data_IF_468294321014
#
_entry.id   IF_468294321014
#
_cell.length_a   1.000
_cell.length_b   1.000
_cell.length_c   1.000
_cell.angle_alpha   90.00
_cell.angle_beta   90.00
_cell.angle_gamma   90.00
#
_symmetry.space_group_name_H-M   'P 1'
#
loop_
_entity.id
_entity.type
_entity.pdbx_description
1 polymer ?
#
# COMPACT_ATOMS: atom_id res chain seq x y z
N UNK A 1 18.21 -44.90 20.99
CA UNK A 1 18.66 -43.77 21.81
C UNK A 1 17.40 -44.13 22.61
N UNK A 2 17.17 -43.96 23.83
CA UNK A 2 16.12 -44.59 24.27
C UNK A 2 15.19 -43.09 24.66
N UNK A 3 14.59 -43.85 24.39
CA UNK A 3 12.42 -42.72 24.18
C UNK A 3 11.93 -42.58 25.64
N UNK A 4 12.97 -41.85 26.74
CA UNK A 4 12.56 -41.36 28.20
C UNK A 4 11.17 -41.11 28.46
N UNK A 5 10.17 -41.61 28.78
CA UNK A 5 9.07 -41.27 29.67
C UNK A 5 9.83 -40.54 30.87
N UNK A 6 9.98 -39.03 30.17
CA UNK A 6 10.61 -38.14 31.79
C UNK A 6 9.10 -38.01 32.85
N UNK A 7 9.38 -37.90 34.08
CA UNK A 7 8.21 -37.90 34.64
C UNK A 7 7.98 -36.25 34.61
N UNK A 8 6.46 -36.13 35.01
CA UNK A 8 5.63 -34.80 34.94
C UNK A 8 6.35 -33.64 35.13
N UNK A 9 7.38 -32.25 34.51
CA UNK A 9 7.61 -31.31 34.74
C UNK A 9 9.10 -31.11 34.32
N UNK A 10 9.43 -32.21 33.82
CA UNK A 10 11.02 -32.16 33.17
C UNK A 10 10.54 -31.54 31.92
N UNK A 11 11.29 -29.95 31.98
CA UNK A 11 11.02 -29.68 30.40
C UNK A 11 13.06 -29.48 29.56
N UNK A 12 12.97 -29.67 28.71
CA UNK A 12 14.01 -29.60 27.95
C UNK A 12 14.35 -28.41 27.25
N UNK A 13 15.46 -27.68 27.74
CA UNK A 13 15.42 -25.79 27.67
C UNK A 13 15.91 -25.66 25.98
N UNK A 14 15.94 -26.61 25.22
CA UNK A 14 17.15 -26.57 23.83
C UNK A 14 16.27 -27.98 22.71
N UNK A 15 16.25 -27.40 21.54
CA UNK A 15 15.92 -28.58 21.09
C UNK A 15 17.17 -29.03 20.77
N UNK A 16 17.19 -30.76 20.11
CA UNK A 16 17.81 -31.40 19.52
C UNK A 16 19.37 -31.43 18.36
N UNK A 17 18.75 -30.63 17.91
CA UNK A 17 19.61 -29.57 16.42
C UNK A 17 19.54 -28.75 16.78
N UNK A 18 19.28 -27.23 17.28
CA UNK A 18 19.47 -26.16 17.72
C UNK A 18 19.25 -25.52 18.88
N UNK A 19 19.80 -24.53 19.14
CA UNK A 19 19.53 -23.79 20.34
C UNK A 19 17.98 -23.22 20.88
N UNK A 20 17.21 -23.37 19.68
CA UNK A 20 15.84 -22.77 19.83
C UNK A 20 15.41 -23.61 20.64
N UNK A 21 14.48 -22.89 21.38
CA UNK A 21 13.80 -23.53 22.45
C UNK A 21 12.44 -24.71 22.08
N UNK A 22 12.53 -26.16 22.14
CA UNK A 22 11.36 -27.07 21.44
C UNK A 22 10.06 -26.93 22.36
N UNK A 23 9.56 -27.36 20.92
CA UNK A 23 7.44 -27.13 20.95
C UNK A 23 7.06 -28.54 20.12
N UNK A 24 7.69 -29.25 19.59
CA UNK A 24 7.81 -30.55 18.89
C UNK A 24 8.00 -31.57 19.79
N UNK A 25 7.45 -32.71 19.61
CA UNK A 25 8.28 -33.93 19.83
C UNK A 25 6.95 -35.13 19.65
N UNK A 26 7.03 -36.78 19.87
CA UNK A 26 5.81 -37.57 19.43
C UNK A 26 4.90 -37.28 20.57
N UNK A 27 3.87 -37.92 20.61
CA UNK A 27 2.32 -37.86 21.09
C UNK A 27 2.84 -38.65 22.64
N UNK A 28 2.49 -37.46 23.92
CA UNK A 28 2.70 -38.18 25.03
C UNK A 28 3.95 -38.42 25.70
N UNK A 29 4.87 -37.49 24.83
CA UNK A 29 6.52 -37.05 25.08
C UNK A 29 6.50 -35.75 25.28
N UNK A 30 7.70 -35.34 25.71
CA UNK A 30 8.26 -33.85 26.26
C UNK A 30 8.71 -33.71 24.75
N UNK A 31 8.76 -32.43 24.48
CA UNK A 31 8.99 -31.28 23.52
C UNK A 31 10.49 -32.10 23.10
N UNK A 32 10.55 -31.72 21.99
CA UNK A 32 12.42 -32.14 21.68
C UNK A 32 12.82 -31.07 20.74
N UNK A 33 12.20 -30.65 19.72
CA UNK A 33 12.31 -30.33 18.24
C UNK A 33 11.75 -29.18 18.45
N UNK A 34 12.60 -28.05 17.86
CA UNK A 34 11.73 -26.50 17.25
C UNK A 34 11.25 -26.36 16.54
N UNK A 35 10.15 -25.34 16.07
CA UNK A 35 9.54 -25.15 14.91
C UNK A 35 10.13 -25.12 13.66
N UNK A 36 11.39 -25.17 13.30
CA UNK A 36 11.93 -25.35 12.46
C UNK A 36 12.52 -26.91 11.83
N UNK A 37 12.34 -27.49 13.24
CA UNK A 37 12.95 -28.64 12.79
C UNK A 37 11.83 -29.85 12.89
N UNK A 38 10.35 -29.21 13.06
CA UNK A 38 9.31 -30.25 13.10
C UNK A 38 9.23 -31.32 12.00
N UNK A 39 9.59 -30.63 10.66
CA UNK A 39 9.54 -31.55 9.47
C UNK A 39 10.60 -32.17 9.15
N UNK A 40 11.64 -32.43 9.78
CA UNK A 40 12.92 -33.18 9.64
C UNK A 40 12.58 -34.66 10.03
N UNK A 41 11.63 -34.21 11.22
CA UNK A 41 11.43 -35.75 11.68
C UNK A 41 10.12 -36.16 11.81
N UNK A 42 9.41 -37.44 10.84
CA UNK A 42 8.04 -37.42 10.62
C UNK A 42 7.69 -38.09 11.96
N UNK A 43 6.23 -37.82 12.24
CA UNK A 43 5.28 -37.99 13.16
C UNK A 43 5.41 -36.81 14.51
N UNK A 44 6.69 -35.77 14.62
CA UNK A 44 6.41 -35.04 15.27
C UNK A 44 5.27 -34.05 15.18
N UNK A 45 4.60 -33.63 16.80
CA UNK A 45 3.49 -33.23 16.92
C UNK A 45 3.62 -32.15 18.12
N UNK A 46 3.06 -30.90 17.96
CA UNK A 46 3.24 -30.11 19.25
C UNK A 46 2.71 -30.94 20.20
N UNK A 47 3.30 -31.10 21.25
CA UNK A 47 3.14 -31.04 22.46
C UNK A 47 3.10 -30.09 23.83
N UNK A 48 3.72 -28.91 23.58
CA UNK A 48 3.54 -27.97 24.16
C UNK A 48 2.00 -26.94 24.00
N UNK A 49 1.64 -27.31 23.19
CA UNK A 49 0.56 -26.47 23.28
C UNK A 49 -0.78 -27.04 22.60
N UNK A 50 -2.46 -27.26 23.36
CA UNK A 50 -3.41 -27.90 22.67
C UNK A 50 -3.30 -28.01 21.43
N UNK A 51 -3.69 -29.23 21.38
CA UNK A 51 -4.43 -29.96 19.74
C UNK A 51 -5.90 -29.99 19.72
N UNK A 52 -6.59 -29.76 18.76
CA UNK A 52 -7.70 -30.39 18.39
C UNK A 52 -8.30 -31.64 19.00
N UNK A 53 -9.44 -31.79 19.48
CA UNK A 53 -9.80 -33.17 19.74
C UNK A 53 -10.09 -34.31 19.15
N UNK A 54 -10.63 -33.66 17.75
CA UNK A 54 -10.57 -34.58 16.90
C UNK A 54 -9.87 -35.65 16.69
N UNK A 55 -10.35 -36.51 16.06
CA UNK A 55 -8.92 -37.55 15.85
C UNK A 55 -7.87 -37.20 14.27
N UNK A 56 -6.62 -36.99 14.60
CA UNK A 56 -5.57 -37.21 13.78
C UNK A 56 -5.36 -35.37 13.75
N UNK A 57 -6.12 -34.69 14.09
CA UNK A 57 -6.12 -32.93 14.13
C UNK A 57 -4.80 -32.38 14.71
N UNK A 58 -3.82 -32.04 14.21
CA UNK A 58 -2.62 -31.10 14.60
C UNK A 58 -3.27 -29.56 14.99
N UNK A 59 -4.36 -29.54 14.39
CA UNK A 59 -4.43 -27.76 14.19
C UNK A 59 -4.83 -27.45 16.25
N UNK A 60 -3.81 -26.31 16.43
CA UNK A 60 -4.63 -25.73 17.50
C UNK A 60 -5.97 -25.16 17.74
N UNK A 61 -6.59 -25.97 18.79
CA UNK A 61 -7.89 -25.60 19.49
C UNK A 61 -8.24 -24.11 19.54
N UNK A 62 -9.49 -23.72 18.78
CA UNK A 62 -10.44 -22.34 19.26
C UNK A 62 -11.71 -22.27 19.66
N UNK A 63 -11.85 -22.96 19.23
CA UNK A 63 -13.69 -23.72 18.95
C UNK A 63 -14.09 -24.50 20.55
N UNK A 64 -15.05 -24.10 21.31
CA UNK A 64 -15.60 -24.42 22.44
C UNK A 64 -16.87 -24.64 23.15
N UNK A 65 -17.34 -24.89 24.00
CA UNK A 65 -19.02 -24.69 24.70
C UNK A 65 -18.86 -22.75 24.83
N UNK A 66 -20.11 -22.50 24.18
CA UNK A 66 -20.52 -21.30 24.50
C UNK A 66 -20.51 -20.84 26.35
N UNK A 67 -19.70 -19.60 26.33
CA UNK A 67 -19.27 -19.45 27.68
C UNK A 67 -18.40 -19.94 28.35
N UNK A 68 -17.20 -20.98 27.84
CA UNK A 68 -16.43 -21.10 28.48
C UNK A 68 -15.15 -20.68 27.87
N UNK A 69 -13.78 -20.91 28.32
CA UNK A 69 -12.60 -20.30 27.77
C UNK A 69 -11.87 -21.42 27.34
N UNK A 70 -12.48 -22.65 27.31
CA UNK A 70 -12.02 -24.33 27.00
C UNK A 70 -11.61 -24.04 25.41
N UNK A 71 -10.85 -24.60 24.84
CA UNK A 71 -10.81 -24.49 23.59
C UNK A 71 -10.93 -26.11 23.38
N UNK A 72 -11.53 -26.78 22.63
CA UNK A 72 -11.52 -28.38 22.71
C UNK A 72 -11.06 -28.64 20.93
N UNK A 73 -11.96 -27.65 20.29
CA UNK A 73 -11.48 -28.22 18.94
C UNK A 73 -11.12 -27.08 17.86
N UNK A 74 -10.43 -26.99 16.65
CA UNK A 74 -9.72 -26.36 15.72
C UNK A 74 -11.29 -25.73 14.83
N UNK A 75 -11.12 -24.37 14.31
CA UNK A 75 -12.17 -24.01 13.49
C UNK A 75 -12.99 -24.67 12.67
N UNK A 76 -12.66 -25.74 12.03
CA UNK A 76 -13.16 -26.63 11.67
C UNK A 76 -14.19 -27.69 11.87
N UNK A 77 -13.73 -28.59 12.82
CA UNK A 77 -13.96 -29.19 13.84
C UNK A 77 -15.09 -28.80 14.56
N UNK A 78 -15.23 -27.52 14.98
CA UNK A 78 -15.68 -26.38 15.81
C UNK A 78 -17.03 -26.39 15.32
N UNK A 79 -16.57 -25.89 13.81
CA UNK A 79 -17.93 -25.42 13.58
C UNK A 79 -18.89 -26.81 12.85
N UNK A 80 -18.27 -27.44 12.41
CA UNK A 80 -18.77 -29.29 12.39
C UNK A 80 -19.83 -29.79 13.53
N UNK A 81 -19.41 -29.25 14.99
CA UNK A 81 -20.09 -30.24 15.87
C UNK A 81 -20.92 -28.83 16.36
N UNK A 82 -21.23 -27.18 15.81
CA UNK A 82 -21.68 -26.39 16.12
C UNK A 82 -21.46 -25.83 17.51
N UNK A 83 -19.97 -25.55 17.45
CA UNK A 83 -19.08 -25.10 18.97
C UNK A 83 -19.03 -23.41 18.59
N UNK A 84 -18.52 -23.02 19.37
CA UNK A 84 -18.25 -21.10 19.28
C UNK A 84 -16.67 -21.23 19.03
N UNK A 85 -16.36 -20.33 18.61
CA UNK A 85 -14.26 -19.65 18.99
C UNK A 85 -14.95 -19.19 20.58
N UNK A 86 -13.76 -19.55 20.79
CA UNK A 86 -13.99 -18.63 22.58
C UNK A 86 -13.05 -18.65 22.75
N UNK A 87 -11.13 -18.52 21.97
CA UNK A 87 -10.46 -17.91 22.19
C UNK A 87 -10.44 -16.21 21.22
N UNK A 88 -11.15 -16.33 20.40
CA UNK A 88 -10.62 -15.03 19.73
C UNK A 88 -12.33 -14.45 19.90
N UNK A 89 -11.88 -12.80 20.19
CA UNK A 89 -13.00 -11.82 20.00
C UNK A 89 -14.71 -12.14 19.52
N UNK A 90 -15.98 -12.13 19.82
CA UNK A 90 -16.69 -11.85 18.99
C UNK A 90 -17.52 -10.36 19.24
N UNK A 91 -18.19 -10.45 17.66
CA UNK A 91 -19.16 -9.23 18.05
C UNK A 91 -19.75 -9.34 19.43
N UNK A 92 -20.60 -8.13 19.47
CA UNK A 92 -20.93 -7.81 20.79
C UNK A 92 -22.45 -8.02 20.65
N UNK A 93 -23.00 -8.41 20.28
CA UNK A 93 -24.31 -8.46 19.67
C UNK A 93 -24.84 -9.83 20.08
N UNK A 94 -25.59 -9.96 20.83
CA UNK A 94 -26.03 -11.88 21.52
C UNK A 94 -26.56 -12.84 20.08
N UNK A 95 -25.74 -13.72 20.22
CA UNK A 95 -25.81 -14.46 18.95
C UNK A 95 -25.28 -14.66 17.70
N UNK A 96 -24.17 -13.44 17.42
CA UNK A 96 -23.58 -13.33 16.64
C UNK A 96 -22.19 -13.78 16.61
N UNK A 97 -21.69 -15.13 15.94
CA UNK A 97 -20.17 -15.32 15.65
C UNK A 97 -19.20 -14.91 15.04
N UNK A 98 -19.39 -13.81 14.13
CA UNK A 98 -18.20 -12.91 13.64
C UNK A 98 -17.62 -12.73 14.50
N UNK A 99 -16.59 -12.06 13.78
CA UNK A 99 -15.31 -11.54 14.25
C UNK A 99 -15.76 -10.05 14.12
N UNK A 100 -15.17 -9.45 15.18
CA UNK A 100 -15.57 -7.64 15.51
C UNK A 100 -14.52 -6.82 14.75
N UNK A 101 -14.32 -6.03 14.09
CA UNK A 101 -13.90 -5.41 13.03
C UNK A 101 -14.14 -4.00 13.45
N UNK A 102 -15.16 -3.37 13.83
CA UNK A 102 -15.60 -2.14 14.23
C UNK A 102 -15.99 -1.95 15.49
N UNK A 103 -15.61 -0.28 15.67
CA UNK A 103 -15.25 -0.02 17.23
C UNK A 103 -15.65 1.59 17.04
N UNK A 104 -15.25 2.05 18.43
CA UNK A 104 -15.62 3.56 18.44
C UNK A 104 -13.79 4.33 17.62
N UNK A 105 -14.47 5.68 16.91
CA UNK A 105 -13.38 6.51 16.60
C UNK A 105 -12.33 6.33 17.58
N UNK A 106 -11.13 6.63 16.87
CA UNK A 106 -9.63 6.64 17.67
C UNK A 106 -9.43 5.83 18.93
N UNK A 107 -10.23 4.31 19.27
CA UNK A 107 -10.45 3.31 19.32
C UNK A 107 -9.33 2.12 18.61
N UNK A 108 -8.33 1.10 19.14
CA UNK A 108 -8.00 0.38 18.94
C UNK A 108 -8.81 -1.20 19.56
N UNK A 109 -10.00 -1.08 20.03
CA UNK A 109 -11.24 -2.17 19.96
C UNK A 109 -12.24 -2.19 19.50
N UNK A 110 -11.94 -3.17 18.26
CA UNK A 110 -13.25 -3.97 17.80
C UNK A 110 -14.22 -4.93 18.92
N UNK A 111 -15.62 -4.00 18.38
CA UNK A 111 -16.70 -4.60 19.32
C UNK A 111 -17.95 -5.26 18.55
N UNK A 112 -18.05 -5.26 17.44
CA UNK A 112 -19.08 -5.17 16.37
C UNK A 112 -18.09 -5.90 14.97
N UNK A 113 -19.02 -6.34 13.95
CA UNK A 113 -18.72 -6.88 12.63
C UNK A 113 -19.43 -6.01 11.97
N UNK A 114 -19.04 -6.17 11.10
CA UNK A 114 -19.58 -5.52 9.63
C UNK A 114 -20.70 -4.83 9.54
N UNK A 115 -21.73 -6.32 10.16
CA UNK A 115 -23.23 -5.79 9.62
C UNK A 115 -23.92 -5.19 10.56
N UNK A 116 -23.04 -5.73 12.31
CA UNK A 116 -23.74 -4.78 13.33
C UNK A 116 -22.75 -3.56 13.45
N UNK A 117 -22.27 -3.21 12.50
CA UNK A 117 -21.84 -1.76 13.10
C UNK A 117 -22.78 -0.66 12.22
N UNK A 118 -23.52 -1.00 11.18
CA UNK A 118 -23.97 0.15 10.66
C UNK A 118 -25.08 1.14 11.23
N UNK A 119 -25.59 0.27 12.70
CA UNK A 119 -26.70 1.22 13.12
C UNK A 119 -26.00 2.08 14.60
N UNK A 120 -24.69 2.11 14.96
CA UNK A 120 -23.82 2.80 16.06
C UNK A 120 -22.92 3.79 15.41
N UNK A 121 -22.73 3.97 13.98
CA UNK A 121 -21.95 4.97 13.65
C UNK A 121 -20.48 4.56 14.17
N UNK A 122 -20.36 3.28 13.93
CA UNK A 122 -18.98 3.03 14.32
C UNK A 122 -18.48 2.93 13.19
N UNK A 123 -16.63 2.66 13.31
CA UNK A 123 -15.61 2.93 12.16
C UNK A 123 -15.14 1.49 12.31
N UNK A 124 -14.36 1.35 11.30
CA UNK A 124 -12.95 -0.08 10.58
C UNK A 124 -12.31 0.27 12.03
N UNK A 125 -11.80 -0.35 12.70
CA UNK A 125 -10.50 -0.05 13.67
C UNK A 125 -9.47 -0.97 13.22
N UNK A 126 -9.63 -1.81 12.73
CA UNK A 126 -9.03 -2.89 12.28
C UNK A 126 -8.29 -2.81 11.11
N UNK A 127 -9.32 -2.30 10.14
CA UNK A 127 -8.69 -1.64 8.50
C UNK A 127 -9.22 -0.17 8.62
N UNK A 128 -8.89 0.68 9.18
CA UNK A 128 -9.05 2.39 8.50
C UNK A 128 -8.64 2.69 7.51
N UNK A 129 -9.60 3.23 6.89
CA UNK A 129 -9.49 3.76 5.83
C UNK A 129 -9.74 5.07 6.24
N UNK A 130 -9.09 5.94 4.87
CA UNK A 130 -8.84 7.40 4.48
C UNK A 130 -10.11 7.92 4.87
N UNK A 131 -10.54 8.95 5.92
CA UNK A 131 -11.58 9.77 6.45
C UNK A 131 -11.80 10.39 5.14
N UNK A 132 -10.98 11.14 4.13
CA UNK A 132 -11.25 12.09 2.89
C UNK A 132 -12.36 11.18 2.06
N UNK A 133 -13.15 11.98 2.16
CA UNK A 133 -14.50 11.57 1.16
C UNK A 133 -13.90 11.20 -0.21
N UNK A 134 -14.62 9.68 -0.58
CA UNK A 134 -13.84 9.43 -2.38
C UNK A 134 -12.26 8.74 -2.25
N UNK A 135 -11.59 8.75 -0.56
CA UNK A 135 -10.45 8.16 -0.65
C UNK A 135 -10.91 6.72 0.35
N UNK A 136 -10.62 5.53 -0.88
CA UNK A 136 -10.65 4.10 -0.09
C UNK A 136 -9.07 3.84 0.25
N UNK A 137 -7.76 4.54 0.37
CA UNK A 137 -6.77 4.35 1.00
C UNK A 137 -6.83 3.27 2.24
N UNK A 138 -6.40 2.14 1.82
CA UNK A 138 -6.30 1.96 3.93
C UNK A 138 -5.09 2.72 4.56
N UNK A 139 -5.18 3.26 5.61
CA UNK A 139 -4.49 3.71 6.39
C UNK A 139 -3.86 2.74 7.30
N UNK A 140 -2.63 2.10 7.95
CA UNK A 140 -2.36 1.80 9.60
C UNK A 140 -2.65 2.86 10.45
N UNK A 141 -2.66 2.52 11.79
CA UNK A 141 -1.99 2.92 12.78
C UNK A 141 -1.92 4.95 12.78
N UNK A 142 -1.25 5.14 12.00
CA UNK A 142 -0.56 6.62 11.52
C UNK A 142 -2.04 7.67 11.56
N UNK A 143 -3.58 6.76 11.66
CA UNK A 143 -4.30 7.24 12.02
C UNK A 143 -4.45 8.79 12.85
N UNK A 144 -3.88 8.47 14.31
CA UNK A 144 -3.35 9.36 14.98
C UNK A 144 -2.71 10.92 14.30
N UNK A 145 -1.67 10.61 13.71
CA UNK A 145 -0.69 12.01 13.71
C UNK A 145 -1.43 12.66 12.31
N UNK A 146 -2.26 12.09 11.59
CA UNK A 146 -2.90 12.65 10.33
C UNK A 146 -4.34 12.48 10.49
N UNK A 147 -5.10 12.72 11.78
CA UNK A 147 -5.95 13.11 11.74
C UNK A 147 -7.13 11.83 11.69
N UNK A 148 -6.67 11.03 10.94
CA UNK A 148 -7.58 9.76 9.88
C UNK A 148 -7.65 9.88 8.53
N UNK A 149 -6.72 10.74 8.32
CA UNK A 149 -6.83 10.40 6.92
C UNK A 149 -5.32 9.69 6.58
N UNK A 150 -5.05 9.57 5.15
CA UNK A 150 -4.31 8.96 4.29
C UNK A 150 -3.24 9.93 4.13
N UNK A 151 -1.57 9.96 4.49
CA UNK A 151 -0.64 10.89 4.21
C UNK A 151 -0.97 12.32 3.40
N UNK A 152 -1.15 11.34 1.79
CA UNK A 152 -1.55 12.31 0.81
C UNK A 152 -2.73 13.16 1.06
N UNK A 153 -3.77 12.75 1.46
CA UNK A 153 -4.79 13.31 1.91
C UNK A 153 -4.63 14.37 2.82
N UNK A 154 -3.83 14.22 3.71
CA UNK A 154 -4.04 15.16 5.02
C UNK A 154 -2.80 16.36 4.32
N UNK A 155 -1.78 16.13 3.75
CA UNK A 155 -0.96 17.08 2.71
C UNK A 155 -1.71 18.50 2.08
N UNK A 156 -2.70 17.71 1.32
CA UNK A 156 -3.68 18.44 0.29
C UNK A 156 -4.77 19.42 1.37
N UNK A 157 -4.98 19.00 2.16
CA UNK A 157 -5.96 19.55 3.42
C UNK A 157 -5.36 19.79 4.15
N UNK A 158 -3.99 20.23 4.65
CA UNK A 158 -2.96 20.63 5.57
C UNK A 158 -1.94 21.86 5.16
N UNK A 159 -1.70 22.30 3.96
CA UNK A 159 -0.52 22.70 3.31
C UNK A 159 0.76 23.53 3.83
N UNK A 160 -0.08 24.23 4.71
CA UNK A 160 0.97 24.69 5.86
C UNK A 160 1.77 23.99 7.10
N UNK A 161 1.53 22.92 7.10
CA UNK A 161 1.73 22.12 7.73
C UNK A 161 3.47 21.54 7.59
N UNK A 162 4.13 21.64 9.12
CA UNK A 162 5.42 20.99 8.80
C UNK A 162 5.92 19.46 8.08
N UNK A 163 5.08 18.67 8.95
CA UNK A 163 4.83 17.87 8.01
C UNK A 163 4.98 17.21 6.37
N UNK A 164 4.34 18.45 6.08
CA UNK A 164 4.00 18.62 4.43
C UNK A 164 5.09 19.25 3.93
N UNK A 165 5.74 20.30 4.10
CA UNK A 165 6.65 20.98 3.46
C UNK A 165 7.83 19.90 2.79
N UNK A 166 7.96 18.70 3.44
CA UNK A 166 9.23 17.71 2.95
C UNK A 166 8.62 16.90 1.68
N UNK A 167 7.08 16.48 1.48
CA UNK A 167 6.62 15.35 0.62
C UNK A 167 6.26 16.33 -0.85
N UNK A 168 6.25 15.77 -1.95
CA UNK A 168 6.29 16.17 -3.39
C UNK A 168 7.36 17.02 -3.24
N UNK A 169 8.79 16.78 -2.50
CA UNK A 169 9.62 18.16 -2.99
C UNK A 169 10.38 17.65 -4.15
N UNK A 170 10.50 16.68 -4.79
CA UNK A 170 11.35 16.46 -6.20
C UNK A 170 10.04 17.18 -7.24
N UNK A 171 8.59 16.46 -7.23
CA UNK A 171 7.63 17.00 -7.81
C UNK A 171 7.24 18.05 -7.72
N UNK A 172 7.65 19.38 -6.49
CA UNK A 172 7.46 20.33 -6.82
C UNK A 172 8.78 21.12 -7.78
N UNK A 173 9.43 20.63 -7.88
CA UNK A 173 10.61 21.52 -8.44
C UNK A 173 10.63 21.13 -10.02
N UNK A 174 10.07 20.06 -10.62
CA UNK A 174 9.73 20.09 -11.63
C UNK A 174 8.87 20.36 -12.53
N UNK A 175 7.38 20.72 -11.37
CA UNK A 175 6.88 21.82 -11.63
C UNK A 175 7.07 23.13 -11.63
N UNK A 176 7.85 23.75 -11.01
CA UNK A 176 8.48 25.08 -10.67
C UNK A 176 9.17 25.26 -11.86
N UNK A 177 9.70 24.00 -12.57
CA UNK A 177 11.17 24.12 -13.60
C UNK A 177 10.43 24.60 -14.82
N UNK A 178 9.21 23.63 -15.15
CA UNK A 178 8.74 23.89 -16.05
C UNK A 178 7.28 25.15 -16.03
N UNK A 179 6.86 25.41 -15.32
CA UNK A 179 6.57 26.84 -14.67
C UNK A 179 7.25 28.61 -15.32
N UNK A 180 8.44 28.00 -14.68
CA UNK A 180 9.75 29.00 -15.07
C UNK A 180 10.00 29.05 -16.81
N UNK A 181 9.55 27.55 -17.37
CA UNK A 181 9.95 27.35 -18.53
C UNK A 181 9.06 28.15 -19.47
N UNK A 182 9.74 28.49 -20.64
CA UNK A 182 8.41 28.85 -22.02
C UNK A 182 8.33 27.48 -23.13
N UNK A 183 7.06 26.97 -22.93
CA UNK A 183 6.69 25.43 -23.51
C UNK A 183 5.74 26.07 -24.81
N UNK A 184 5.93 27.28 -25.09
CA UNK A 184 5.34 27.93 -26.34
C UNK A 184 3.25 27.63 -26.58
N UNK A 185 2.88 27.94 -25.06
CA UNK A 185 1.45 27.54 -25.46
C UNK A 185 0.92 29.11 -25.96
N UNK A 186 -0.14 28.74 -26.71
CA UNK A 186 -0.93 29.80 -27.54
C UNK A 186 -1.34 30.17 -25.64
N UNK A 187 -1.95 31.84 -27.12
CA UNK A 187 -3.00 32.18 -25.20
C UNK A 187 -4.16 32.06 -25.02
N UNK A 188 -3.99 32.08 -23.62
CA UNK A 188 -5.18 31.97 -22.86
C UNK A 188 -4.57 30.48 -22.24
N UNK A 189 -4.18 29.50 -22.66
CA UNK A 189 -3.77 28.58 -22.23
C UNK A 189 -2.60 28.39 -21.26
N UNK A 190 -3.29 27.79 -20.07
CA UNK A 190 -2.40 27.68 -18.73
C UNK A 190 -2.23 26.55 -18.10
N UNK A 191 -1.20 25.83 -17.51
CA UNK A 191 -1.07 24.38 -16.80
C UNK A 191 -1.76 24.37 -15.93
N UNK A 192 -2.28 23.10 -15.74
CA UNK A 192 -3.37 23.33 -14.59
C UNK A 192 -2.44 22.31 -13.07
N UNK A 193 -2.45 22.77 -12.21
CA UNK A 193 -1.35 21.86 -11.39
C UNK A 193 -2.08 21.62 -10.29
N UNK A 194 -1.92 20.13 -9.65
CA UNK A 194 -1.90 19.65 -8.50
C UNK A 194 -3.60 19.73 -7.96
N UNK A 195 -4.59 20.30 -9.06
CA UNK A 195 -5.71 20.73 -8.82
C UNK A 195 -6.56 19.46 -9.60
N UNK A 196 -8.16 19.30 -8.91
CA UNK A 196 -9.00 18.74 -9.65
C UNK A 196 -9.53 18.91 -10.85
N UNK A 197 -9.82 18.01 -11.45
CA UNK A 197 -10.28 18.63 -12.92
C UNK A 197 -11.62 19.33 -13.18
N UNK A 198 -11.77 20.67 -13.70
CA UNK A 198 -12.91 20.96 -13.12
C UNK A 198 -14.32 20.50 -14.69
N UNK A 199 -15.38 20.20 -13.93
CA UNK A 199 -15.98 19.74 -14.50
C UNK A 199 -15.95 17.87 -14.30
N UNK A 200 -15.11 17.41 -14.13
CA UNK A 200 -14.96 15.80 -13.43
C UNK A 200 -15.54 15.51 -12.64
N UNK A 201 -16.14 14.35 -12.71
CA UNK A 201 -16.83 13.36 -11.89
C UNK A 201 -16.13 12.84 -10.98
N UNK A 202 -14.67 12.83 -11.49
CA UNK A 202 -13.48 12.01 -10.34
C UNK A 202 -12.69 13.44 -9.57
N UNK A 203 -12.59 13.14 -8.44
CA UNK A 203 -11.11 14.60 -7.63
C UNK A 203 -10.05 14.13 -8.06
N UNK A 204 -9.80 13.19 -9.11
CA UNK A 204 -8.36 12.56 -9.83
C UNK A 204 -7.67 14.56 -10.26
N UNK A 205 -5.91 14.00 -9.77
CA UNK A 205 -5.35 15.50 -9.64
C UNK A 205 -4.15 15.04 -10.51
N UNK A 206 -3.87 15.42 -11.93
CA UNK A 206 -2.57 15.45 -12.26
C UNK A 206 -1.66 16.30 -11.64
N UNK A 207 -0.35 15.43 -11.60
CA UNK A 207 0.48 16.88 -10.93
C UNK A 207 0.87 17.96 -12.02
N UNK A 208 0.93 18.09 -12.97
CA UNK A 208 0.76 18.75 -14.55
C UNK A 208 -0.07 18.16 -15.47
N UNK A 209 -1.01 18.79 -16.00
CA UNK A 209 -1.65 18.92 -16.85
C UNK A 209 -2.09 20.12 -17.83
N UNK A 210 -1.83 19.63 -19.25
CA UNK A 210 -2.22 20.97 -19.98
C UNK A 210 -3.68 20.48 -20.96
N UNK A 211 -4.66 21.40 -21.16
CA UNK A 211 -5.22 21.17 -21.94
C UNK A 211 -5.61 22.23 -23.27
N UNK A 212 -5.39 21.77 -24.15
CA UNK A 212 -4.98 22.07 -25.62
C UNK A 212 -6.28 22.51 -26.51
N UNK A 213 -7.42 21.99 -25.58
CA UNK A 213 -8.51 22.23 -26.61
C UNK A 213 -8.97 20.74 -27.22
N UNK A 214 -7.72 20.38 -28.17
CA UNK A 214 -7.64 19.42 -29.26
C UNK A 214 -7.00 17.86 -28.96
N UNK A 215 -6.36 17.85 -27.64
CA UNK A 215 -6.05 17.08 -26.52
C UNK A 215 -5.30 17.22 -25.66
N UNK A 216 -4.80 16.66 -24.84
CA UNK A 216 -4.43 16.25 -23.12
C UNK A 216 -3.15 16.10 -23.21
N UNK A 217 -2.46 16.70 -22.41
CA UNK A 217 -1.12 16.32 -21.87
C UNK A 217 -1.06 16.49 -20.38
N UNK A 218 -0.57 15.60 -20.51
CA UNK A 218 -0.23 14.90 -18.87
C UNK A 218 1.28 14.67 -18.22
N UNK A 219 1.74 15.23 -17.67
CA UNK A 219 3.31 14.78 -16.79
C UNK A 219 2.88 14.27 -15.65
N UNK A 220 3.20 13.07 -15.20
CA UNK A 220 3.21 12.30 -14.13
C UNK A 220 4.70 12.32 -13.82
N UNK A 221 4.70 12.85 -12.14
CA UNK A 221 6.22 12.56 -11.79
C UNK A 221 5.96 11.87 -11.04
N UNK A 222 7.38 10.37 -11.49
CA UNK A 222 7.26 9.01 -10.27
C UNK A 222 8.39 9.43 -9.20
N UNK A 223 7.72 9.86 -8.57
CA UNK A 223 8.74 9.66 -7.20
C UNK A 223 9.03 8.15 -6.22
N UNK A 224 10.24 7.54 -6.69
CA UNK A 224 10.53 5.72 -6.57
C UNK A 224 9.38 4.86 -6.99
N UNK A 225 10.22 4.55 -7.85
CA UNK A 225 9.93 3.27 -8.71
C UNK A 225 9.77 2.50 -8.09
N UNK A 226 9.06 1.93 -7.27
CA UNK A 226 8.39 0.63 -6.38
C UNK A 226 7.83 -0.24 -7.41
N UNK A 227 8.85 -0.86 -7.96
CA UNK A 227 8.34 -2.56 -8.27
C UNK A 227 7.61 -3.49 -7.62
N UNK A 228 5.57 -2.74 -7.73
CA UNK A 228 4.88 -4.02 -7.49
C UNK A 228 3.41 -3.26 -8.15
N UNK A 229 3.50 -2.73 -9.43
CA UNK A 229 2.69 -1.88 -10.30
C UNK A 229 1.24 -3.14 -10.84
N UNK A 230 0.24 -2.85 -9.82
CA UNK A 230 -1.12 -3.30 -9.76
C UNK A 230 -1.55 -2.50 -11.16
N UNK A 231 -1.15 -3.06 -12.24
CA UNK A 231 -1.46 -2.71 -13.11
C UNK A 231 -2.64 -2.36 -13.83
N UNK A 232 -3.33 -2.77 -13.39
CA UNK A 232 -5.48 -3.04 -13.20
C UNK A 232 -5.58 -1.19 -12.81
N UNK A 233 -5.12 -0.76 -11.46
CA UNK A 233 -5.40 0.45 -10.99
C UNK A 233 -5.56 1.10 -11.40
N UNK A 234 -3.76 1.29 -11.92
CA UNK A 234 -3.72 2.69 -12.85
C UNK A 234 -3.53 2.85 -13.64
N UNK A 235 -3.99 1.73 -14.69
CA UNK A 235 -4.52 2.05 -16.27
C UNK A 235 -6.24 2.41 -16.20
N UNK A 236 -6.85 1.29 -14.95
CA UNK A 236 -8.52 2.44 -14.26
C UNK A 236 -8.51 3.39 -13.98
N UNK A 237 -7.38 4.66 -13.41
CA UNK A 237 -7.36 5.88 -13.15
C UNK A 237 -6.96 6.39 -14.26
N UNK A 238 -5.93 5.88 -14.95
CA UNK A 238 -5.62 7.07 -16.09
C UNK A 238 -6.79 7.34 -17.16
N UNK A 239 -7.89 5.86 -17.36
CA UNK A 239 -9.27 6.22 -18.00
C UNK A 239 -10.22 6.64 -17.51
N UNK A 240 -10.38 7.16 -15.99
CA UNK A 240 -11.21 7.82 -15.41
C UNK A 240 -10.38 9.80 -15.73
N UNK A 241 -9.11 9.53 -15.69
CA UNK A 241 -9.60 10.82 -16.51
C UNK A 241 -9.59 10.81 -17.75
N UNK A 242 -9.21 10.35 -18.70
CA UNK A 242 -9.46 10.61 -20.02
C UNK A 242 -10.96 10.67 -20.45
N UNK A 243 -12.09 10.01 -19.25
CA UNK A 243 -12.91 10.10 -19.87
C UNK A 243 -13.63 11.95 -18.72
N UNK A 244 -12.98 11.95 -17.88
CA UNK A 244 -13.39 13.42 -17.56
C UNK A 244 -12.79 14.43 -18.15
N UNK A 245 -12.03 14.32 -18.72
CA UNK A 245 -11.46 15.03 -19.89
C UNK A 245 -12.26 15.17 -21.46
N UNK A 246 -13.06 14.57 -21.09
CA UNK A 246 -13.69 14.67 -22.52
C UNK A 246 -13.96 13.53 -23.40
N UNK A 247 -12.94 12.37 -23.23
CA UNK A 247 -12.70 11.31 -23.95
C UNK A 247 -11.61 11.88 -25.54
N UNK A 248 -11.16 12.54 -25.23
CA UNK A 248 -9.67 13.71 -26.60
C UNK A 248 -8.83 12.83 -26.18
N UNK A 249 -7.73 12.65 -27.23
CA UNK A 249 -6.46 11.99 -27.30
C UNK A 249 -5.67 12.72 -25.98
N UNK A 250 -5.01 11.45 -25.48
CA UNK A 250 -4.32 11.90 -24.28
C UNK A 250 -2.98 11.90 -24.60
N UNK A 251 -2.01 12.63 -24.12
CA UNK A 251 -0.49 12.66 -24.13
C UNK A 251 0.25 12.19 -23.06
N UNK A 252 0.57 10.97 -22.21
CA UNK A 252 1.62 10.69 -20.52
C UNK A 252 2.29 10.63 -20.98
N UNK A 253 3.07 11.87 -20.28
CA UNK A 253 4.87 11.82 -20.25
C UNK A 253 5.14 11.46 -18.69
N UNK A 254 5.37 10.33 -18.21
CA UNK A 254 5.66 10.13 -17.26
C UNK A 254 7.23 10.13 -17.23
N UNK A 255 7.71 10.83 -15.76
CA UNK A 255 8.97 11.19 -15.52
C UNK A 255 9.72 10.80 -14.25
N UNK A 256 10.68 9.75 -14.39
CA UNK A 256 11.10 9.46 -13.17
C UNK A 256 12.56 10.44 -12.92
N UNK A 257 12.34 11.56 -12.13
CA UNK A 257 13.47 12.03 -10.74
C UNK A 257 14.45 10.93 -10.41
N UNK A 258 13.92 9.89 -10.06
CA UNK A 258 15.58 9.35 -9.21
C UNK A 258 15.96 8.14 -9.86
N UNK A 259 17.18 7.22 -9.11
CA UNK A 259 17.92 6.40 -9.70
C UNK A 259 17.25 5.31 -10.19
N UNK A 260 17.63 5.06 -11.38
CA UNK A 260 17.01 3.60 -12.12
C UNK A 260 18.49 3.02 -12.95
N UNK A 261 18.10 1.84 -13.35
CA UNK A 261 19.11 0.70 -13.86
C UNK A 261 18.50 0.40 -15.63
N UNK A 262 19.40 1.13 -17.21
CA UNK A 262 18.88 0.95 -17.87
C UNK A 262 19.32 -0.66 -18.13
N UNK A 263 18.52 -0.74 -19.44
CA UNK A 263 18.36 -2.17 -20.07
C UNK A 263 19.91 -2.89 -20.11
N UNK A 264 20.73 -2.28 -20.68
CA UNK A 264 21.93 -2.34 -20.17
C UNK A 264 22.66 -2.32 -19.36
N UNK A 265 22.04 -2.21 -18.07
CA UNK A 265 22.75 -2.58 -17.00
C UNK A 265 23.37 -1.23 -16.15
N UNK A 266 23.22 -0.28 -17.06
CA UNK A 266 24.11 1.05 -16.85
C UNK A 266 22.95 1.72 -15.18
N UNK A 267 23.92 1.79 -14.19
CA UNK A 267 23.40 2.57 -13.22
C UNK A 267 23.59 4.38 -13.16
N UNK A 268 22.15 4.60 -13.65
CA UNK A 268 21.83 6.40 -13.33
C UNK A 268 21.49 7.05 -11.66
N UNK A 269 22.46 7.90 -11.86
CA UNK A 269 22.10 8.40 -10.48
C UNK A 269 20.75 9.33 -10.42
N UNK A 270 20.51 9.47 -9.11
CA UNK A 270 18.88 10.81 -9.43
C UNK A 270 19.35 11.92 -9.72
N UNK A 271 18.28 12.70 -9.94
CA UNK A 271 18.62 13.82 -9.98
C UNK A 271 18.49 14.88 -8.55
N UNK A 272 18.15 14.29 -7.62
CA UNK A 272 18.31 15.20 -6.36
C UNK A 272 18.64 14.72 -5.48
N UNK A 273 19.62 15.61 -4.87
CA UNK A 273 20.01 14.94 -3.41
C UNK A 273 19.58 15.24 -2.47
N UNK A 274 19.16 14.25 -1.45
CA UNK A 274 18.74 14.81 0.20
C UNK A 274 19.49 15.70 0.91
N UNK A 275 19.16 16.42 1.50
CA UNK A 275 19.61 16.69 2.90
C UNK A 275 19.66 15.70 4.18
N UNK A 276 20.07 14.90 4.70
CA UNK A 276 20.06 14.33 6.10
C UNK A 276 19.83 14.55 7.45
N UNK A 277 20.15 15.91 6.92
CA UNK A 277 19.84 16.90 8.37
C UNK A 277 18.64 17.45 8.09
N UNK A 278 18.16 17.77 7.08
CA UNK A 278 16.74 18.88 6.88
C UNK A 278 15.57 17.42 6.34
N UNK A 279 15.72 16.38 6.19
CA UNK A 279 14.91 15.54 4.88
C UNK A 279 14.04 16.05 4.17
N UNK A 280 14.73 17.20 3.68
CA UNK A 280 14.50 18.03 1.82
C UNK A 280 15.37 17.91 1.09
N UNK A 281 15.31 17.43 -0.23
CA UNK A 281 15.93 17.29 -1.43
C UNK A 281 16.88 19.04 -1.36
N UNK A 282 18.20 18.50 -1.23
CA UNK A 282 18.58 20.17 -1.62
C UNK A 282 18.77 20.30 -3.20
N UNK A 283 18.48 21.57 -3.47
CA UNK A 283 18.35 22.08 -5.06
C UNK A 283 20.13 22.22 -5.71
N UNK A 284 20.62 20.55 -5.57
CA UNK A 284 21.66 20.70 -6.17
C UNK A 284 21.57 20.44 -7.53
N UNK A 285 21.73 21.74 -8.57
CA UNK A 285 21.90 21.25 -9.95
C UNK A 285 22.80 20.08 -9.91
N UNK A 286 22.32 18.55 -9.71
CA UNK A 286 22.96 17.46 -10.12
C UNK A 286 22.94 17.72 -11.73
N UNK A 287 24.03 16.76 -12.45
CA UNK A 287 24.40 16.72 -13.95
C UNK A 287 23.00 15.58 -14.49
N UNK A 288 22.50 14.95 -13.60
CA UNK A 288 21.16 14.50 -14.20
C UNK A 288 20.44 15.39 -13.96
N UNK A 289 19.97 15.91 -13.00
CA UNK A 289 18.85 17.31 -12.88
C UNK A 289 18.88 17.63 -14.34
N UNK A 290 20.00 18.44 -14.65
CA UNK A 290 20.05 19.39 -15.78
C UNK A 290 20.34 18.39 -16.97
N UNK A 291 20.49 16.98 -17.30
CA UNK A 291 20.03 16.87 -18.54
C UNK A 291 18.76 15.96 -18.77
N UNK A 292 17.87 15.21 -17.56
CA UNK A 292 16.65 14.96 -17.34
C UNK A 292 15.66 16.10 -17.65
N UNK A 293 15.90 16.94 -17.31
CA UNK A 293 14.72 18.60 -17.04
C UNK A 293 14.97 19.04 -18.25
N UNK A 294 15.85 19.09 -19.05
CA UNK A 294 16.52 19.41 -20.36
C UNK A 294 15.29 18.92 -21.24
N UNK A 295 15.80 17.39 -21.33
CA UNK A 295 14.89 16.41 -22.48
C UNK A 295 13.27 16.69 -22.16
N UNK A 296 13.16 16.71 -20.12
CA UNK A 296 11.68 16.38 -20.44
C UNK A 296 10.98 17.65 -20.92
N UNK A 297 11.79 19.22 -21.06
CA UNK A 297 11.45 20.51 -21.49
C UNK A 297 11.31 19.80 -22.92
N UNK A 298 11.73 19.33 -23.81
CA UNK A 298 12.20 18.98 -25.13
C UNK A 298 11.04 18.25 -25.68
N UNK A 299 11.03 17.65 -24.46
CA UNK A 299 9.37 16.05 -24.84
C UNK A 299 7.92 16.91 -24.72
N UNK A 300 8.17 18.11 -23.52
CA UNK A 300 7.02 18.55 -23.23
C UNK A 300 6.84 19.81 -24.46
N UNK A 301 7.41 20.66 -25.16
CA UNK A 301 7.91 21.54 -26.16
C UNK A 301 7.00 20.78 -27.05
N UNK A 302 7.58 19.27 -27.60
CA UNK A 302 7.65 18.89 -29.12
C UNK A 302 6.01 18.41 -29.15
N UNK A 303 5.09 17.81 -27.70
CA UNK A 303 4.23 17.14 -27.94
C UNK A 303 3.16 18.96 -27.75
N UNK A 304 3.28 20.22 -27.73
CA UNK A 304 2.38 21.37 -27.81
C UNK A 304 2.97 21.49 -29.15
N UNK A 305 4.03 21.59 -29.77
CA UNK A 305 4.42 22.32 -30.95
C UNK A 305 3.55 20.60 -32.21
N UNK A 306 3.47 19.73 -32.05
CA UNK A 306 3.03 18.78 -32.78
C UNK A 306 1.43 18.87 -32.77
N UNK A 307 0.90 19.11 -31.40
CA UNK A 307 -0.44 19.46 -31.07
C UNK A 307 -0.79 20.59 -31.72
N UNK A 308 -0.11 21.89 -31.67
CA UNK A 308 -0.30 22.87 -32.65
C UNK A 308 -0.55 23.19 -34.02
N UNK A 309 0.84 22.20 -34.87
CA UNK A 309 0.96 22.20 -35.75
C UNK A 309 0.38 21.35 -36.63
N UNK A 310 0.16 19.81 -36.38
CA UNK A 310 -0.79 19.28 -37.24
C UNK A 310 -1.68 18.26 -36.22
N UNK A 311 -2.32 18.84 -35.09
CA UNK A 311 -3.72 18.68 -34.79
C UNK A 311 -3.42 17.43 -33.70
N UNK A 312 -4.51 17.18 -33.25
CA UNK A 312 -4.90 15.98 -31.88
C UNK A 312 -3.97 14.44 -32.73
N UNK A 313 -3.48 14.19 -31.83
CA UNK A 313 -2.48 13.00 -31.68
C UNK A 313 -3.76 11.58 -32.57
N UNK A 314 -2.87 10.87 -33.52
CA UNK A 314 -3.49 9.89 -34.08
C UNK A 314 -4.38 8.76 -33.32
N UNK A 315 -3.08 8.87 -31.78
CA UNK A 315 -3.35 7.83 -31.12
C UNK A 315 -4.54 8.49 -29.82
N UNK A 316 -5.87 7.56 -28.91
CA UNK A 316 -6.36 7.81 -28.57
C UNK A 316 -5.57 8.27 -26.86
N UNK A 317 -4.81 7.13 -26.75
CA UNK A 317 -4.21 7.28 -25.55
C UNK A 317 -2.28 6.58 -26.10
N UNK A 318 -1.14 7.88 -25.43
CA UNK A 318 0.24 8.05 -25.49
C UNK A 318 0.55 7.82 -24.53
N UNK A 319 1.31 6.86 -24.29
CA UNK A 319 2.59 7.30 -22.74
C UNK A 319 3.62 7.00 -23.00
N UNK A 320 4.62 7.79 -22.67
CA UNK A 320 6.26 8.24 -22.93
C UNK A 320 6.80 7.84 -21.74
N UNK A 321 7.43 6.85 -21.39
CA UNK A 321 8.34 6.92 -19.67
C UNK A 321 9.89 7.10 -20.41
N UNK A 322 9.55 8.28 -19.29
CA UNK A 322 11.15 9.08 -19.46
C UNK A 322 11.70 8.50 -18.29
N UNK A 323 13.28 8.37 -18.32
CA UNK A 323 14.43 7.88 -17.64
C UNK A 323 14.12 6.23 -16.61
N UNK A 324 13.36 5.46 -17.35
CA UNK A 324 12.90 4.31 -16.12
C UNK A 324 13.74 3.01 -16.09
N UNK A 325 13.36 1.91 -15.74
CA UNK A 325 14.13 0.54 -15.59
C UNK A 325 13.88 -0.31 -16.55
N UNK A 326 14.50 -0.82 -17.48
CA UNK A 326 14.83 -1.13 -18.30
C UNK A 326 13.91 -0.51 -19.64
N UNK A 327 14.07 0.89 -19.54
CA UNK A 327 13.27 1.64 -21.12
C UNK A 327 14.57 2.65 -21.46
N UNK A 328 14.84 2.83 -22.61
CA UNK A 328 15.75 4.47 -22.94
C UNK A 328 14.69 5.09 -23.87
#
# INVERSE_FOLDING_TARGET
MPYIRTPSGYRKKTCLLCDSSPSYGFDGYVPQYCAKHKDEVPGLVNVKHPRCQAPGCIKRPSYGVLGTKEALFCGEHGRKAGLVDVIHRRCQVPGCNKQPSYGESGTKKALFCEEHSKEARMVDVVNPRCKQDGCDTRISGIAKKYGGMCFRCYYFNNPDEPVCRAYKSKEMRVVEFLEAADLGLPDGISPVLDKAVSGGCSRRRPDFLLDLHTHTIILEIDENQHGAYDTTCETKRLMELFCDLGSRPMVVVRFNPDRYTAADGTKHAACFQINAKLGVPKACSTPEWTRRSKYLLERMCHHVEDGINNGAPDKELTVEHLFFDGME
#
